data_IF_497269637396
#
_entry.id   IF_497269637396
#
_cell.length_a   1.000
_cell.length_b   1.000
_cell.length_c   1.000
_cell.angle_alpha   90.00
_cell.angle_beta   90.00
_cell.angle_gamma   90.00
#
_symmetry.space_group_name_H-M   'P 1'
#
loop_
_entity.id
_entity.type
_entity.pdbx_description
1 polymer ?
#
# COMPACT_ATOMS: atom_id res chain seq x y z
N UNK A 1 12.53 38.11 -25.61
CA UNK A 1 13.13 37.14 -25.23
C UNK A 1 13.16 36.87 -23.69
N UNK A 2 13.29 38.02 -22.72
CA UNK A 2 13.56 37.48 -21.05
C UNK A 2 11.84 36.68 -20.64
N UNK A 3 10.73 37.23 -21.42
CA UNK A 3 9.88 36.45 -19.99
C UNK A 3 9.47 35.29 -21.00
N UNK A 4 9.66 34.52 -21.61
CA UNK A 4 9.52 33.14 -22.29
C UNK A 4 10.26 32.27 -21.17
N UNK A 5 11.76 32.40 -20.58
CA UNK A 5 12.18 31.24 -19.42
C UNK A 5 11.64 31.49 -18.21
N UNK A 6 10.86 32.83 -17.91
CA UNK A 6 10.23 32.79 -16.23
C UNK A 6 9.11 31.48 -16.47
N UNK A 7 8.28 31.51 -17.54
CA UNK A 7 7.14 30.68 -17.77
C UNK A 7 6.96 29.02 -18.03
N UNK A 8 8.65 28.52 -18.51
CA UNK A 8 9.01 27.19 -18.23
C UNK A 8 9.89 26.82 -17.05
N UNK A 9 9.96 27.63 -15.81
CA UNK A 9 11.16 27.43 -14.44
C UNK A 9 9.35 27.26 -13.53
N UNK A 10 8.63 28.24 -13.82
CA UNK A 10 7.18 28.04 -13.05
C UNK A 10 6.60 26.53 -13.12
N UNK A 11 6.42 26.02 -14.68
CA UNK A 11 6.36 24.76 -14.64
C UNK A 11 6.50 23.71 -14.03
N UNK A 12 8.05 23.84 -13.88
CA UNK A 12 8.75 23.20 -13.55
C UNK A 12 8.20 22.70 -11.77
N UNK A 13 8.26 23.58 -11.20
CA UNK A 13 7.80 24.06 -9.57
C UNK A 13 6.29 23.39 -9.10
N UNK A 14 5.54 22.95 -10.07
CA UNK A 14 3.96 22.65 -10.02
C UNK A 14 3.76 21.34 -10.24
N UNK A 15 5.19 20.64 -10.64
CA UNK A 15 4.92 18.34 -10.82
C UNK A 15 6.03 18.44 -9.45
N UNK A 16 6.18 19.20 -8.99
CA UNK A 16 6.80 18.75 -7.39
C UNK A 16 5.95 18.69 -5.72
N UNK A 17 4.99 18.72 -6.37
CA UNK A 17 4.08 19.00 -5.09
C UNK A 17 3.14 17.77 -5.16
N UNK A 18 3.35 16.50 -6.10
CA UNK A 18 2.42 15.53 -5.94
C UNK A 18 2.35 14.69 -4.89
N UNK A 19 3.71 14.41 -4.48
CA UNK A 19 3.64 13.18 -3.11
C UNK A 19 3.21 14.13 -1.86
N UNK A 20 2.72 14.77 -1.46
CA UNK A 20 1.91 14.83 0.03
C UNK A 20 1.79 13.07 0.37
N UNK A 21 2.53 12.42 0.85
CA UNK A 21 2.56 11.67 1.63
C UNK A 21 1.46 12.02 2.57
N UNK A 22 -0.06 11.34 1.74
CA UNK A 22 -0.87 11.19 2.12
C UNK A 22 -1.37 9.62 3.37
N UNK A 23 -0.14 10.07 4.05
CA UNK A 23 0.16 9.06 5.43
C UNK A 23 -1.46 7.89 5.47
N UNK A 24 -1.45 7.39 4.95
CA UNK A 24 -2.78 6.57 4.55
C UNK A 24 -2.76 5.95 6.09
N UNK A 25 -3.52 5.49 7.19
CA UNK A 25 -3.58 5.00 8.00
C UNK A 25 -3.44 3.46 7.87
N UNK A 26 -2.43 2.77 7.74
CA UNK A 26 -2.28 1.31 7.08
C UNK A 26 -2.09 0.97 8.12
N UNK A 27 -2.73 -0.40 8.25
CA UNK A 27 -2.71 -1.86 9.17
C UNK A 27 -2.37 -2.91 9.00
N UNK A 28 -1.31 -3.58 9.20
CA UNK A 28 -1.70 -4.91 8.87
C UNK A 28 -2.47 -5.90 9.86
N UNK A 29 -3.25 -6.73 9.39
CA UNK A 29 -4.38 -7.65 10.04
C UNK A 29 -4.09 -9.32 9.81
N UNK A 30 -3.34 -9.39 8.60
CA UNK A 30 -3.19 -10.83 8.98
C UNK A 30 -2.26 -11.35 7.62
N UNK A 31 -1.84 -12.63 7.98
CA UNK A 31 -1.53 -13.59 6.68
C UNK A 31 -2.30 -14.89 6.58
N UNK A 32 -2.88 -14.82 5.60
CA UNK A 32 -3.24 -16.56 5.06
C UNK A 32 -2.40 -17.37 3.73
N UNK A 33 -1.91 -18.29 4.26
CA UNK A 33 -1.11 -19.01 3.29
C UNK A 33 -2.24 -20.31 2.73
N UNK A 34 -2.42 -20.05 1.55
CA UNK A 34 -3.02 -20.98 0.83
C UNK A 34 -2.15 -22.41 0.18
N UNK A 35 -1.54 -23.37 0.74
CA UNK A 35 -0.58 -24.14 0.13
C UNK A 35 -1.04 -24.86 -1.05
N UNK A 36 -2.61 -24.89 -0.94
CA UNK A 36 -2.56 -26.03 -2.31
C UNK A 36 -2.70 -25.22 -3.59
N UNK A 37 -2.55 -23.54 -3.43
CA UNK A 37 -1.96 -22.76 -4.46
C UNK A 37 -0.68 -22.01 -4.62
N UNK A 38 -0.07 -22.92 -3.55
CA UNK A 38 1.39 -21.74 -2.82
C UNK A 38 0.74 -20.42 -2.95
N UNK A 39 0.19 -19.88 -1.99
CA UNK A 39 0.14 -18.27 -2.52
C UNK A 39 -0.10 -17.75 -0.91
N UNK A 40 0.33 -16.49 -0.88
CA UNK A 40 0.77 -15.65 0.92
C UNK A 40 -0.14 -14.43 0.27
N UNK A 41 -1.37 -14.67 1.27
CA UNK A 41 -2.56 -13.69 1.17
C UNK A 41 -1.55 -13.11 2.07
N UNK A 42 -1.78 -11.67 2.46
CA UNK A 42 -1.57 -10.28 3.14
C UNK A 42 -2.54 -9.13 3.24
N UNK A 43 -3.03 -9.57 4.17
CA UNK A 43 -4.48 -8.25 4.27
C UNK A 43 -3.98 -6.76 5.24
N UNK A 44 -4.78 -6.29 4.56
CA UNK A 44 -4.15 -4.62 5.44
C UNK A 44 -5.69 -3.64 5.27
N UNK A 45 -5.42 -3.17 6.12
CA UNK A 45 -6.64 -2.08 5.88
C UNK A 45 -6.11 -0.42 5.63
N UNK A 46 -6.50 0.12 4.69
CA UNK A 46 -6.03 1.58 4.55
C UNK A 46 -7.42 2.70 4.93
N UNK A 47 -7.13 3.27 5.47
CA UNK A 47 -8.44 4.66 6.43
C UNK A 47 -9.27 3.66 6.37
N UNK A 48 -9.54 2.05 6.73
CA UNK A 48 -10.59 1.38 7.32
C UNK A 48 -10.85 0.48 5.66
N UNK A 49 -10.94 0.90 4.87
CA UNK A 49 -10.93 0.19 3.68
C UNK A 49 -9.75 -1.21 3.68
N UNK A 50 -10.52 -2.31 3.24
CA UNK A 50 -10.28 -3.72 3.31
C UNK A 50 -9.51 -3.51 1.77
N UNK A 51 -8.03 -4.26 2.16
CA UNK A 51 -7.00 -3.93 0.73
C UNK A 51 -5.80 -5.62 1.26
N UNK A 52 -5.37 -5.76 0.10
CA UNK A 52 -4.85 -6.91 0.20
C UNK A 52 -3.22 -6.83 -0.61
N UNK A 53 -2.42 -7.70 -0.60
CA UNK A 53 -0.74 -8.09 -1.46
C UNK A 53 -0.91 -10.05 -1.53
N UNK A 54 -0.83 -10.04 -2.45
CA UNK A 54 -0.83 -11.43 -2.63
C UNK A 54 0.77 -12.18 -3.08
N UNK A 55 1.39 -12.80 -2.70
CA UNK A 55 2.89 -13.25 -2.89
C UNK A 55 2.92 -14.60 -4.05
N UNK A 56 3.02 -14.65 -4.74
CA UNK A 56 2.75 -15.94 -5.47
C UNK A 56 4.11 -16.30 -5.50
N UNK A 57 4.44 -18.01 -4.63
CA UNK A 57 5.33 -18.55 -4.63
C UNK A 57 5.60 -18.52 -2.99
N UNK A 58 5.10 -17.71 -1.94
CA UNK A 58 5.51 -17.12 -0.52
C UNK A 58 6.71 -16.78 -0.97
N UNK A 59 7.83 -16.13 -1.37
CA UNK A 59 8.89 -15.65 -1.87
C UNK A 59 9.34 -14.41 -0.84
N UNK A 60 8.51 -13.81 -0.28
CA UNK A 60 9.09 -12.72 0.65
C UNK A 60 9.09 -13.12 1.71
N UNK A 61 9.09 -12.47 2.94
CA UNK A 61 9.30 -12.69 4.16
C UNK A 61 8.20 -11.73 4.52
N UNK A 62 7.42 -11.92 5.60
CA UNK A 62 6.05 -10.67 6.51
C UNK A 62 6.54 -9.87 6.56
N UNK A 63 7.89 -9.74 7.27
CA UNK A 63 7.89 -8.18 7.97
C UNK A 63 8.26 -7.74 6.55
N UNK A 64 9.08 -7.66 5.30
CA UNK A 64 9.48 -6.98 4.17
C UNK A 64 8.00 -6.55 3.56
N UNK A 65 7.65 -7.58 2.96
CA UNK A 65 6.00 -7.34 2.58
C UNK A 65 5.28 -5.94 3.76
N UNK A 66 5.05 -6.24 4.87
CA UNK A 66 4.52 -4.88 5.60
C UNK A 66 5.10 -3.96 5.77
N UNK A 67 6.62 -3.89 5.77
CA UNK A 67 7.20 -2.31 6.14
C UNK A 67 7.39 -1.84 3.95
N UNK A 68 7.43 -2.85 3.18
CA UNK A 68 7.07 -2.09 1.52
C UNK A 68 5.87 -1.60 1.43
N UNK A 69 4.76 -2.23 2.08
CA UNK A 69 3.67 -2.18 2.16
C UNK A 69 3.09 -0.47 2.97
N UNK A 70 3.39 -0.58 4.10
CA UNK A 70 3.48 0.79 5.03
C UNK A 70 4.10 2.37 4.00
N UNK A 71 5.66 1.48 3.62
CA UNK A 71 5.92 2.51 3.02
C UNK A 71 5.65 2.89 1.87
N UNK A 72 4.54 2.68 1.08
CA UNK A 72 3.67 2.48 -0.05
C UNK A 72 4.10 1.67 -1.44
N UNK A 73 5.55 1.11 -1.32
CA UNK A 73 6.42 0.66 -2.52
C UNK A 73 5.88 -0.58 -2.83
N UNK A 74 4.55 -1.15 -2.38
CA UNK A 74 3.97 -2.60 -3.02
C UNK A 74 2.18 -2.13 -2.76
N UNK A 75 2.04 -2.00 -4.15
CA UNK A 75 0.78 -1.70 -4.35
C UNK A 75 -0.22 -2.64 -4.19
N UNK A 76 -1.43 -2.26 -3.17
CA UNK A 76 -2.32 -3.41 -2.87
C UNK A 76 -3.50 -3.25 -3.94
N UNK A 77 -4.42 -4.51 -3.94
CA UNK A 77 -5.29 -4.86 -4.28
C UNK A 77 -6.82 -3.97 -3.41
N UNK A 78 -7.79 -3.75 -4.30
CA UNK A 78 -8.75 -3.60 -2.88
C UNK A 78 -9.51 -5.03 -2.95
N UNK A 79 -10.56 -5.07 -1.97
CA UNK A 79 -10.95 -6.25 -1.08
C UNK A 79 -10.30 -7.39 -0.79
N UNK A 80 -10.53 -7.85 0.24
CA UNK A 80 -10.02 -9.19 0.79
C UNK A 80 -10.77 -10.30 -0.23
N UNK A 81 -10.05 -11.57 -0.33
CA UNK A 81 -10.14 -12.63 -0.83
C UNK A 81 -10.38 -13.57 0.18
N UNK A 82 -9.84 -13.52 1.01
CA UNK A 82 -9.74 -14.72 2.38
C UNK A 82 -9.77 -13.50 3.90
N UNK A 83 -10.70 -13.51 4.16
CA UNK A 83 -11.71 -13.07 5.61
C UNK A 83 -10.66 -13.33 6.81
N UNK A 84 -9.78 -12.19 7.25
CA UNK A 84 -9.70 -12.44 8.69
C UNK A 84 -9.87 -11.86 9.83
N UNK A 85 -9.64 -12.71 10.92
CA UNK A 85 -10.10 -12.63 12.24
C UNK A 85 -10.15 -10.63 12.49
N UNK A 86 -10.73 -9.44 12.55
CA UNK A 86 -10.89 -8.33 12.90
C UNK A 86 -10.30 -8.55 14.29
N UNK A 87 -9.46 -7.99 15.24
CA UNK A 87 -9.40 -7.99 16.63
C UNK A 87 -10.85 -6.92 16.94
N UNK A 88 -11.30 -7.61 17.56
CA UNK A 88 -13.01 -6.92 18.43
C UNK A 88 -12.34 -5.45 18.97
N UNK A 89 -12.60 -4.39 19.03
CA UNK A 89 -12.30 -3.60 19.53
C UNK A 89 -12.66 -3.43 21.23
N UNK A 90 -12.44 -3.88 22.15
CA UNK A 90 -12.57 -3.60 23.25
C UNK A 90 -13.08 -2.15 23.36
N UNK A 91 -14.97 -2.54 23.61
CA UNK A 91 -15.61 -0.97 23.98
C UNK A 91 -15.58 -1.01 25.12
#
# INVERSE_FOLDING_TARGET
MKKIVVVVLLACLVGATGFTSRQSNTEFVCQKVLKAKNECHYNFLVDGGKYRYVDIGCRRKKEDVIKKVMDGEIPLAKDWKIECPMPKKED
#
